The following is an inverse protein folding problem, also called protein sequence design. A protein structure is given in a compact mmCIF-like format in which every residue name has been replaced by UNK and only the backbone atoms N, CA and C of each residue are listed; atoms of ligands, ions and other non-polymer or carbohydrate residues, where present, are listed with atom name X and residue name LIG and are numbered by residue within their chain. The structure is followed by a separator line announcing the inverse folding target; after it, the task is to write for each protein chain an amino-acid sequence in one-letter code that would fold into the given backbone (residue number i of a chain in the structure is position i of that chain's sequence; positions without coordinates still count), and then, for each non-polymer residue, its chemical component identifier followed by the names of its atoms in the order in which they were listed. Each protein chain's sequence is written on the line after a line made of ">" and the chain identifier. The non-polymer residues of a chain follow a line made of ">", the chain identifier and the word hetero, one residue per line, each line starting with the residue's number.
data_IF_865155483204
#
_entry.id   IF_865155483204
#
_cell.length_a   1.000
_cell.length_b   1.000
_cell.length_c   1.000
_cell.angle_alpha   90.00
_cell.angle_beta   90.00
_cell.angle_gamma   90.00
#
_symmetry.space_group_name_H-M   'P 1'
#
loop_
_entity.id
_entity.type
_entity.pdbx_description
1 polymer ?
#
# COMPACT_ATOMS: atom_id res chain seq x y z
N UNK A 1 33.13 -13.93 31.34
CA UNK A 1 32.34 -14.70 32.45
C UNK A 1 32.52 -14.32 33.73
N UNK A 2 31.34 -14.63 34.70
CA UNK A 2 31.62 -14.15 36.21
C UNK A 2 30.86 -15.71 36.72
N UNK A 3 31.08 -16.07 37.55
CA UNK A 3 30.45 -16.98 38.41
C UNK A 3 30.43 -16.17 39.84
N UNK A 4 29.22 -16.03 40.41
CA UNK A 4 28.59 -15.42 42.11
C UNK A 4 28.90 -16.49 43.00
N UNK A 5 28.81 -15.89 44.08
CA UNK A 5 28.85 -17.11 45.65
C UNK A 5 27.37 -17.75 45.67
N UNK A 6 27.32 -18.97 45.86
CA UNK A 6 26.42 -19.86 46.69
C UNK A 6 25.86 -19.42 47.89
N UNK A 7 24.60 -18.89 47.82
CA UNK A 7 23.69 -17.91 49.05
C UNK A 7 22.54 -18.99 49.11
N UNK A 8 22.80 -19.77 50.22
CA UNK A 8 21.39 -20.35 50.74
C UNK A 8 19.88 -19.43 51.07
N UNK A 9 19.23 -20.19 50.58
CA UNK A 9 17.61 -20.17 50.39
C UNK A 9 16.96 -20.33 51.63
N UNK A 10 16.34 -19.62 52.52
CA UNK A 10 15.55 -20.15 54.03
C UNK A 10 14.75 -21.35 53.72
N UNK A 11 14.69 -21.92 53.03
CA UNK A 11 13.09 -23.07 52.71
C UNK A 11 14.72 -24.55 52.48
N UNK A 12 15.51 -24.30 52.57
CA UNK A 12 17.08 -25.65 52.68
C UNK A 12 17.34 -25.34 50.81
N UNK A 13 16.99 -24.90 50.32
CA UNK A 13 17.63 -24.42 48.44
C UNK A 13 18.68 -23.96 48.72
N UNK A 14 19.50 -23.70 47.25
CA UNK A 14 20.47 -22.80 47.11
C UNK A 14 20.14 -21.90 45.75
N UNK A 15 21.14 -20.71 45.65
CA UNK A 15 21.03 -19.64 44.70
C UNK A 15 22.10 -19.84 44.12
N UNK A 16 22.42 -19.79 42.90
CA UNK A 16 23.94 -19.46 41.94
C UNK A 16 23.58 -18.82 40.85
N UNK A 17 24.39 -17.47 40.78
CA UNK A 17 24.51 -16.74 39.33
C UNK A 17 25.98 -16.85 38.64
N UNK A 18 25.69 -17.31 37.32
CA UNK A 18 26.79 -17.23 36.15
C UNK A 18 26.17 -16.45 35.53
N UNK A 19 27.07 -15.00 35.03
CA UNK A 19 27.22 -14.27 34.29
C UNK A 19 27.57 -14.11 32.60
N UNK A 20 27.42 -14.29 31.51
CA UNK A 20 28.53 -13.85 30.67
C UNK A 20 27.90 -12.29 29.83
N UNK A 21 29.11 -11.98 29.81
CA UNK A 21 29.24 -10.42 28.69
C UNK A 21 29.31 -10.54 27.74
N UNK A 22 28.21 -10.26 26.73
CA UNK A 22 28.78 -10.45 25.19
C UNK A 22 28.36 -8.97 24.77
N UNK A 23 29.46 -8.74 23.39
CA UNK A 23 29.11 -7.84 22.86
C UNK A 23 28.40 -7.06 22.14
N UNK A 24 27.55 -5.92 21.86
CA UNK A 24 26.36 -6.13 20.54
C UNK A 24 26.27 -6.45 19.58
N UNK A 25 27.68 -6.42 19.14
CA UNK A 25 28.39 -7.11 17.87
C UNK A 25 27.73 -8.43 17.16
N UNK A 26 28.17 -9.17 18.95
CA UNK A 26 28.13 -11.01 18.64
C UNK A 26 26.46 -11.13 18.94
N UNK A 27 25.47 -9.85 19.77
CA UNK A 27 24.27 -10.54 19.88
C UNK A 27 23.65 -10.44 18.56
N UNK A 28 24.13 -9.27 17.72
CA UNK A 28 23.97 -8.68 16.25
C UNK A 28 23.89 -10.02 15.13
N UNK A 29 24.98 -10.77 15.60
CA UNK A 29 24.83 -11.98 14.73
C UNK A 29 24.33 -13.02 14.74
N UNK A 30 23.11 -13.15 16.10
CA UNK A 30 22.22 -13.85 15.80
C UNK A 30 22.91 -15.44 16.08
N UNK A 31 23.78 -15.73 17.05
CA UNK A 31 24.33 -16.10 17.93
C UNK A 31 23.66 -17.11 18.61
N UNK A 32 23.29 -18.05 19.10
CA UNK A 32 22.61 -18.97 19.84
C UNK A 32 23.27 -18.94 21.12
N UNK A 33 22.80 -18.74 22.20
CA UNK A 33 23.32 -18.94 23.59
C UNK A 33 22.66 -19.71 23.87
N UNK A 34 23.14 -20.88 25.05
CA UNK A 34 22.60 -21.84 25.83
C UNK A 34 23.03 -21.66 27.41
N UNK A 35 22.22 -21.51 28.20
CA UNK A 35 22.91 -21.90 29.57
C UNK A 35 22.22 -23.49 29.89
N UNK A 36 23.12 -23.94 30.05
CA UNK A 36 23.34 -25.56 30.65
C UNK A 36 23.31 -25.71 32.10
N UNK A 37 22.49 -26.33 32.93
CA UNK A 37 22.43 -26.44 34.23
C UNK A 37 21.94 -27.87 34.86
N UNK A 38 23.19 -28.55 35.44
CA UNK A 38 22.90 -29.87 35.65
C UNK A 38 23.05 -30.05 37.54
N UNK A 39 22.03 -30.84 37.82
CA UNK A 39 22.17 -30.84 38.85
C UNK A 39 21.88 -32.25 39.38
N UNK A 40 21.94 -32.74 40.49
CA UNK A 40 21.94 -34.51 40.77
C UNK A 40 20.61 -35.05 41.00
N UNK A 41 19.36 -34.03 41.57
CA UNK A 41 18.48 -34.27 41.38
C UNK A 41 17.72 -34.06 40.44
N UNK A 42 17.94 -34.13 38.75
CA UNK A 42 17.74 -33.94 38.24
C UNK A 42 18.34 -35.26 36.82
N UNK A 43 17.11 -35.95 36.52
CA UNK A 43 17.75 -36.99 35.46
C UNK A 43 17.66 -36.39 34.37
N UNK A 44 17.51 -34.69 33.70
CA UNK A 44 17.97 -34.67 33.07
C UNK A 44 18.77 -33.28 32.65
N UNK A 45 19.41 -32.49 31.67
CA UNK A 45 19.81 -31.11 32.13
C UNK A 45 18.72 -30.14 31.73
N UNK A 46 18.70 -29.14 32.44
CA UNK A 46 17.94 -27.85 32.20
C UNK A 46 18.53 -27.14 31.13
N UNK A 47 18.29 -26.61 29.94
CA UNK A 47 18.54 -26.04 28.51
C UNK A 47 18.03 -24.46 29.10
N UNK A 48 18.43 -23.72 28.45
CA UNK A 48 17.91 -22.42 28.95
C UNK A 48 18.74 -21.90 27.56
N UNK A 49 17.94 -21.15 26.35
CA UNK A 49 18.40 -20.82 24.73
C UNK A 49 17.74 -19.38 25.32
N UNK A 50 18.83 -18.59 24.94
CA UNK A 50 18.69 -17.06 24.78
C UNK A 50 17.94 -16.87 23.09
N UNK A 51 16.71 -16.30 23.51
CA UNK A 51 16.21 -16.03 21.98
C UNK A 51 16.46 -14.56 21.85
N UNK A 52 17.31 -14.16 20.73
CA UNK A 52 17.28 -12.97 20.33
C UNK A 52 16.22 -12.32 19.62
N UNK A 53 15.18 -11.48 20.09
CA UNK A 53 13.90 -10.83 19.75
C UNK A 53 14.81 -9.97 18.49
N UNK A 54 14.00 -10.00 17.17
CA UNK A 54 14.19 -9.11 16.21
C UNK A 54 14.29 -8.05 16.98
N UNK A 55 15.11 -6.97 16.33
CA UNK A 55 14.86 -5.78 16.96
C UNK A 55 14.23 -5.00 15.79
N UNK A 56 13.43 -3.59 16.12
CA UNK A 56 12.59 -3.08 15.06
C UNK A 56 13.49 -3.08 13.72
N UNK A 57 12.84 -3.26 12.83
CA UNK A 57 13.37 -3.32 11.56
C UNK A 57 12.95 -2.23 10.82
N UNK A 58 14.63 -1.68 11.32
CA UNK A 58 14.74 0.09 11.19
C UNK A 58 14.54 0.32 9.85
N UNK A 59 14.85 -0.42 9.01
CA UNK A 59 14.12 -0.31 7.59
C UNK A 59 12.26 -0.24 6.90
N UNK A 60 12.10 -1.09 8.05
CA UNK A 60 10.80 -1.13 7.45
C UNK A 60 9.87 0.02 8.27
N UNK A 61 10.46 0.63 9.59
CA UNK A 61 9.82 1.87 10.33
C UNK A 61 9.91 2.51 9.65
N UNK A 62 11.55 3.04 8.80
CA UNK A 62 11.92 4.03 8.17
C UNK A 62 11.23 4.20 6.69
N UNK A 63 10.93 3.16 6.01
CA UNK A 63 10.00 3.03 5.12
C UNK A 63 8.26 3.14 4.96
N UNK A 64 7.82 2.76 5.96
CA UNK A 64 6.87 3.28 6.27
C UNK A 64 6.81 4.63 6.89
N UNK A 65 7.10 5.09 7.44
CA UNK A 65 7.60 6.70 7.64
C UNK A 65 7.28 7.38 6.13
N UNK A 66 8.10 6.90 5.89
CA UNK A 66 7.63 8.00 4.16
C UNK A 66 7.42 7.80 3.28
N UNK A 67 6.16 6.24 3.48
CA UNK A 67 5.33 6.24 2.44
C UNK A 67 4.21 7.12 3.07
N UNK A 68 3.75 7.16 4.23
CA UNK A 68 2.90 7.74 4.95
C UNK A 68 3.28 9.10 4.85
N UNK A 69 4.35 9.96 4.88
CA UNK A 69 4.05 11.28 4.68
C UNK A 69 3.79 11.78 3.14
N UNK A 70 4.34 10.81 1.92
CA UNK A 70 4.31 10.97 0.85
C UNK A 70 2.45 11.18 0.43
N UNK A 71 1.81 9.82 0.66
CA UNK A 71 0.78 9.85 0.98
C UNK A 71 -0.31 10.78 0.96
N UNK A 72 -0.07 10.93 2.70
CA UNK A 72 -0.66 12.32 3.72
C UNK A 72 -0.65 13.75 2.31
N UNK A 73 0.59 13.68 1.94
CA UNK A 73 0.72 14.78 1.29
C UNK A 73 -0.13 15.20 0.30
N UNK A 74 -0.08 13.95 -0.44
CA UNK A 74 -0.72 13.88 -1.70
C UNK A 74 -2.48 13.89 -1.81
N UNK A 75 -2.83 13.21 -0.58
CA UNK A 75 -4.09 13.87 0.17
C UNK A 75 -4.82 15.10 0.77
N UNK A 76 -3.86 16.07 0.95
CA UNK A 76 -4.02 17.02 1.25
C UNK A 76 -3.88 17.99 0.05
N UNK A 77 -3.01 17.78 -1.14
CA UNK A 77 -2.98 18.59 -2.22
C UNK A 77 -4.50 18.19 -2.58
N UNK A 78 -5.16 17.15 -2.98
CA UNK A 78 -6.13 16.80 -3.40
C UNK A 78 -7.54 17.87 -3.18
N UNK A 79 -7.60 17.57 -1.66
CA UNK A 79 -8.10 18.14 -0.92
C UNK A 79 -8.33 19.77 -0.74
N UNK A 80 -7.53 20.33 -1.00
CA UNK A 80 -6.97 21.96 -1.35
C UNK A 80 -7.29 22.19 -2.91
N UNK A 81 -7.06 20.82 -3.58
CA UNK A 81 -7.49 21.35 -5.12
C UNK A 81 -8.97 21.35 -5.10
N UNK A 82 -9.75 21.07 -5.07
CA UNK A 82 -10.71 20.20 -4.74
C UNK A 82 -11.87 21.64 -3.85
N UNK A 83 -11.52 22.07 -2.73
CA UNK A 83 -11.51 22.91 -1.86
C UNK A 83 -11.29 24.33 -2.64
N UNK A 84 -10.33 24.65 -3.36
CA UNK A 84 -10.39 25.96 -3.76
C UNK A 84 -11.39 25.94 -5.13
N UNK A 85 -11.32 24.60 -6.13
CA UNK A 85 -12.36 24.56 -7.14
C UNK A 85 -13.99 25.06 -6.69
N UNK A 86 -14.41 24.45 -5.45
CA UNK A 86 -15.06 25.06 -4.67
C UNK A 86 -16.00 26.52 -4.24
N UNK A 87 -14.87 26.70 -4.08
CA UNK A 87 -14.49 28.41 -3.66
C UNK A 87 -14.30 29.09 -4.94
N UNK A 88 -14.02 29.12 -5.48
CA UNK A 88 -14.51 29.67 -6.88
C UNK A 88 -15.58 29.54 -7.77
N UNK A 89 -16.63 28.75 -7.11
CA UNK A 89 -17.93 28.73 -7.18
C UNK A 89 -18.71 29.17 -6.13
N UNK A 90 -18.73 30.39 -5.74
CA UNK A 90 -19.91 30.70 -4.98
C UNK A 90 -20.94 30.66 -5.85
N UNK A 91 -22.79 30.56 -5.36
CA UNK A 91 -23.49 29.86 -5.82
C UNK A 91 -24.08 31.13 -6.82
N UNK A 92 -23.82 32.06 -8.03
CA UNK A 92 -24.29 32.31 -9.01
C UNK A 92 -24.85 31.73 -9.83
N UNK A 93 -26.00 32.11 -9.99
CA UNK A 93 -27.47 31.32 -11.02
C UNK A 93 -27.21 31.59 -12.47
N UNK A 94 -27.43 30.23 -12.50
CA UNK A 94 -27.02 30.34 -14.06
C UNK A 94 -26.16 29.11 -14.83
N UNK A 95 -25.91 27.68 -14.76
CA UNK A 95 -25.46 27.26 -16.38
C UNK A 95 -26.47 26.04 -16.35
N UNK A 96 -27.65 25.69 -16.37
CA UNK A 96 -28.70 24.70 -16.85
C UNK A 96 -29.34 25.01 -18.27
N UNK A 97 -28.37 26.14 -19.03
CA UNK A 97 -29.36 26.48 -20.53
C UNK A 97 -28.08 26.29 -21.43
N UNK A 98 -26.93 26.21 -21.20
CA UNK A 98 -25.75 26.06 -22.57
C UNK A 98 -25.66 24.71 -23.10
N UNK A 99 -26.31 23.53 -22.39
CA UNK A 99 -26.16 22.13 -22.71
C UNK A 99 -27.51 21.49 -23.95
N UNK A 100 -28.46 22.38 -23.44
CA UNK A 100 -29.70 21.98 -23.85
C UNK A 100 -30.05 22.54 -25.36
N UNK A 101 -29.37 23.76 -25.81
CA UNK A 101 -28.90 24.43 -27.20
C UNK A 101 -28.56 23.89 -28.07
N UNK A 102 -27.11 23.67 -27.44
CA UNK A 102 -25.74 22.80 -28.15
C UNK A 102 -26.39 21.26 -28.14
N UNK A 103 -27.47 20.34 -27.47
CA UNK A 103 -27.60 19.62 -28.11
C UNK A 103 -28.68 18.87 -29.05
N UNK A 104 -29.67 20.33 -29.17
CA UNK A 104 -30.76 20.47 -30.51
C UNK A 104 -29.93 20.77 -31.51
N UNK A 105 -29.00 21.26 -31.79
CA UNK A 105 -28.13 21.57 -33.24
C UNK A 105 -27.28 20.40 -33.24
N UNK A 106 -26.61 19.22 -32.12
CA UNK A 106 -25.91 18.20 -32.86
C UNK A 106 -27.42 17.43 -33.23
N UNK A 107 -28.26 17.35 -32.47
CA UNK A 107 -29.74 16.18 -33.14
C UNK A 107 -30.05 16.28 -34.59
N UNK A 108 -30.03 18.02 -34.97
CA UNK A 108 -30.27 18.39 -36.15
C UNK A 108 -29.33 18.18 -37.14
N UNK A 109 -28.26 18.11 -37.06
CA UNK A 109 -26.96 18.03 -38.05
C UNK A 109 -27.25 16.58 -37.93
N UNK A 110 -27.46 15.86 -37.26
CA UNK A 110 -27.34 14.31 -37.51
C UNK A 110 -28.65 13.86 -38.30
N UNK A 111 -29.37 14.33 -37.87
CA UNK A 111 -30.75 14.35 -38.66
C UNK A 111 -30.89 14.22 -40.45
N UNK A 112 -29.53 15.11 -40.74
CA UNK A 112 -29.93 15.16 -42.46
C UNK A 112 -28.80 14.39 -43.60
N UNK A 113 -28.18 13.25 -42.74
CA UNK A 113 -26.71 12.53 -43.46
C UNK A 113 -27.04 11.37 -43.35
N UNK A 114 -28.72 10.81 -44.14
CA UNK A 114 -29.27 9.78 -44.91
C UNK A 114 -29.81 10.33 -45.70
N UNK A 115 -28.96 10.61 -46.79
CA UNK A 115 -29.59 10.75 -48.64
C UNK A 115 -28.52 11.05 -49.70
N UNK A 116 -27.92 10.13 -50.23
CA UNK A 116 -27.51 10.24 -51.44
C UNK A 116 -25.67 10.95 -51.90
N UNK A 117 -24.87 9.56 -52.15
CA UNK A 117 -24.28 9.64 -52.94
C UNK A 117 -24.23 8.52 -54.08
N UNK A 118 -24.16 8.27 -55.26
CA UNK A 118 -24.04 7.08 -56.06
C UNK A 118 -24.70 7.26 -57.86
N UNK A 119 -24.02 8.59 -58.32
CA UNK A 119 -24.38 8.88 -59.20
C UNK A 119 -24.50 8.14 -60.91
N UNK A 120 -24.94 7.97 -61.97
CA UNK A 120 -24.50 7.88 -63.35
C UNK A 120 -24.09 6.51 -64.05
N UNK A 121 -24.94 6.19 -64.94
CA UNK A 121 -24.33 5.78 -66.06
C UNK A 121 -25.61 5.14 -66.49
N UNK A 122 -26.65 5.77 -67.57
CA UNK A 122 -27.37 4.86 -68.83
C UNK A 122 -27.45 5.59 -69.28
N UNK A 123 -26.88 5.22 -70.63
CA UNK A 123 -26.74 5.63 -72.29
C UNK A 123 -28.29 5.39 -72.65
N UNK A 124 -28.94 5.86 -73.12
CA UNK A 124 -30.06 5.56 -74.44
C UNK A 124 -29.76 4.45 -75.52
N UNK A 125 -30.06 2.85 -75.72
CA UNK A 125 -30.30 2.97 -77.34
C UNK A 125 -31.92 1.94 -77.32
N UNK A 126 -32.48 2.33 -78.23
CA UNK A 126 -34.19 1.88 -78.45
C UNK A 126 -33.84 0.47 -78.84
N UNK A 127 -35.11 0.10 -78.27
CA UNK A 127 -35.53 -0.87 -79.16
C UNK A 127 -37.30 -1.18 -78.67
N UNK A 128 -38.05 -0.84 -80.18
CA UNK A 128 -39.48 -1.72 -80.52
C UNK A 128 -39.85 -1.42 -81.66
N UNK A 129 -39.79 -2.59 -82.25
CA UNK A 129 -39.81 -3.17 -83.44
C UNK A 129 -41.15 -3.53 -83.28
N UNK A 130 -42.13 -3.64 -83.66
CA UNK A 130 -43.61 -4.31 -83.53
C UNK A 130 -44.00 -4.33 -84.88
N UNK A 131 -44.15 -5.67 -86.05
CA UNK A 131 -44.46 -6.04 -87.18
C UNK A 131 -46.07 -6.25 -86.14
#
# INVERSE_FOLDING_TARGET
>A
MTIGDTLPNGDGTYQLRRSLSVSAEMLSQRHGYTCTVRHVSMDNKLDVTWESQPGPNIALVLGASLTALSAGLLIVVVGVLIWRRQRSREPGCSSATKNEEEMERINAAAGADRDGEGGVEREGMERVSAS
#
